data_IF_387655531206
#
_entry.id   IF_387655531206
#
_cell.length_a   1.000
_cell.length_b   1.000
_cell.length_c   1.000
_cell.angle_alpha   90.00
_cell.angle_beta   90.00
_cell.angle_gamma   90.00
#
_symmetry.space_group_name_H-M   'P 1'
#
loop_
_entity.id
_entity.type
_entity.pdbx_description
1 polymer ?
#
# COMPACT_ATOMS: atom_id res chain seq x y z
N UNK A 1 -6.23 -13.63 16.06
CA UNK A 1 -6.60 -12.75 15.13
C UNK A 1 -5.28 -11.44 15.20
N UNK A 2 -4.67 -12.24 14.28
CA UNK A 2 -3.16 -10.94 14.16
C UNK A 2 -3.95 -9.47 13.91
N UNK A 3 -4.01 -8.84 14.70
CA UNK A 3 -4.09 -7.46 14.16
C UNK A 3 -3.28 -6.76 12.82
N UNK A 4 -4.39 -6.97 11.36
CA UNK A 4 -4.01 -6.89 10.26
C UNK A 4 -3.08 -5.09 10.24
N UNK A 5 -1.86 -4.86 10.79
CA UNK A 5 -1.72 -3.54 10.57
C UNK A 5 -1.29 -2.63 9.52
N UNK A 6 -2.58 -3.15 8.66
CA UNK A 6 -2.89 -2.14 7.25
C UNK A 6 -3.10 -0.79 7.04
N UNK A 7 -3.84 -0.39 8.24
CA UNK A 7 -4.33 1.13 8.65
C UNK A 7 -6.09 0.84 7.96
N UNK A 8 -6.70 -0.21 8.00
CA UNK A 8 -7.79 -0.34 7.85
C UNK A 8 -8.51 -0.24 6.21
N UNK A 9 -9.32 -0.24 5.86
CA UNK A 9 -9.89 0.32 4.71
C UNK A 9 -9.42 1.57 3.78
N UNK A 10 -8.67 1.65 3.04
CA UNK A 10 -8.36 2.49 1.84
C UNK A 10 -9.76 3.76 2.20
N UNK A 11 -10.64 3.33 1.39
CA UNK A 11 -12.00 4.53 1.32
C UNK A 11 -13.27 3.59 2.15
N UNK A 12 -13.04 3.72 3.41
CA UNK A 12 -13.89 3.45 4.24
C UNK A 12 -15.06 3.78 3.90
N UNK A 13 -16.46 2.60 4.13
CA UNK A 13 -17.99 2.99 3.87
C UNK A 13 -18.26 2.62 5.20
N UNK A 14 -19.27 3.91 5.69
CA UNK A 14 -20.54 3.23 6.81
C UNK A 14 -20.90 2.09 6.95
N UNK A 15 -20.43 0.81 8.16
CA UNK A 15 -21.30 -0.37 8.03
C UNK A 15 -22.71 0.09 7.45
N UNK A 16 -24.03 -0.40 7.33
CA UNK A 16 -24.86 -0.72 7.79
C UNK A 16 -25.65 -2.62 7.83
N UNK A 17 -27.01 -2.26 7.91
CA UNK A 17 -27.47 -3.61 8.03
C UNK A 17 -27.44 -4.32 6.37
N UNK A 18 -26.71 -3.27 5.05
CA UNK A 18 -27.39 -3.71 4.35
C UNK A 18 -25.81 -3.84 3.07
N UNK A 19 -25.28 -3.17 4.00
CA UNK A 19 -23.59 -2.81 3.36
C UNK A 19 -22.55 -3.90 4.53
N UNK A 20 -22.80 -5.31 4.45
CA UNK A 20 -21.48 -5.68 4.18
C UNK A 20 -20.11 -5.48 3.77
N UNK A 21 -19.18 -5.24 4.68
CA UNK A 21 -18.36 -4.58 4.30
C UNK A 21 -17.43 -5.81 3.40
N UNK A 22 -17.43 -4.73 2.61
CA UNK A 22 -17.10 -5.86 0.61
C UNK A 22 -15.47 -5.36 1.03
N UNK A 23 -14.77 -6.26 0.93
CA UNK A 23 -13.79 -7.37 0.27
C UNK A 23 -13.12 -5.83 -0.82
N UNK A 24 -11.62 -5.16 -0.08
CA UNK A 24 -11.15 -3.94 -0.92
C UNK A 24 -9.95 -3.95 -0.65
N UNK A 25 -9.49 -2.59 -1.11
CA UNK A 25 -7.90 -1.93 -1.01
C UNK A 25 -7.86 -1.50 0.65
N UNK A 26 -6.88 -2.31 1.10
CA UNK A 26 -6.46 -1.72 2.54
C UNK A 26 -5.49 -0.20 2.39
N UNK A 27 -5.31 0.48 3.38
CA UNK A 27 -4.64 1.80 3.37
C UNK A 27 -3.27 1.94 2.70
N UNK A 28 -2.56 0.55 3.31
CA UNK A 28 -1.18 0.11 3.21
C UNK A 28 -1.29 -0.07 1.62
N UNK A 29 -2.28 -0.63 1.27
CA UNK A 29 -1.69 -1.14 -0.46
C UNK A 29 -1.93 0.14 -1.15
N UNK A 30 -2.96 1.09 -0.53
CA UNK A 30 -3.31 2.03 -1.43
C UNK A 30 -1.92 3.17 -1.37
N UNK A 31 -1.19 3.39 0.26
CA UNK A 31 -0.11 4.43 0.15
C UNK A 31 1.07 3.53 -1.07
N UNK A 32 1.20 2.12 -0.77
CA UNK A 32 2.07 1.22 -1.93
C UNK A 32 1.81 1.51 -2.94
N UNK A 33 0.59 1.40 -3.94
CA UNK A 33 0.68 2.05 -4.92
C UNK A 33 0.59 3.06 -5.46
N UNK A 34 0.39 4.29 -4.18
CA UNK A 34 0.83 5.73 -4.37
C UNK A 34 2.16 5.56 -4.99
N UNK A 35 3.25 5.51 -3.77
CA UNK A 35 4.69 5.34 -3.93
C UNK A 35 4.68 5.10 -5.21
N UNK A 36 4.09 3.49 -5.43
CA UNK A 36 4.88 2.96 -7.14
C UNK A 36 4.37 4.42 -8.50
N UNK A 37 3.11 4.58 -8.15
CA UNK A 37 2.97 5.91 -9.14
C UNK A 37 3.80 7.16 -8.96
N UNK A 38 3.97 7.87 -8.04
CA UNK A 38 5.15 8.68 -7.90
C UNK A 38 6.65 8.18 -8.34
N UNK A 39 7.14 7.26 -7.91
CA UNK A 39 8.43 6.75 -8.84
C UNK A 39 8.63 6.02 -9.93
N UNK A 40 7.54 6.06 -10.34
CA UNK A 40 7.05 5.61 -12.07
C UNK A 40 7.30 7.10 -12.45
N UNK A 41 6.63 8.24 -12.46
CA UNK A 41 6.30 9.02 -12.53
C UNK A 41 7.54 10.27 -12.49
N UNK A 42 8.74 9.75 -11.42
CA UNK A 42 9.90 10.32 -11.12
C UNK A 42 10.84 10.50 -11.93
N UNK A 43 10.57 9.97 -13.33
CA UNK A 43 11.94 9.44 -14.19
C UNK A 43 13.27 8.86 -13.56
N UNK A 44 13.12 8.28 -12.13
CA UNK A 44 13.74 7.28 -11.69
C UNK A 44 14.01 5.81 -12.59
N UNK A 45 15.06 5.91 -13.25
CA UNK A 45 15.52 4.16 -13.73
C UNK A 45 15.39 2.83 -13.03
N UNK A 46 14.91 2.13 -13.36
CA UNK A 46 13.95 0.80 -13.19
C UNK A 46 14.15 -0.30 -13.51
N UNK A 47 14.87 -1.29 -13.61
CA UNK A 47 14.94 -2.74 -14.14
C UNK A 47 12.96 -3.09 -14.22
N UNK A 48 12.65 -2.94 -14.68
CA UNK A 48 11.26 -3.72 -14.53
C UNK A 48 11.00 -4.38 -15.80
N UNK A 49 10.38 -5.50 -15.63
CA UNK A 49 10.29 -6.98 -16.53
C UNK A 49 10.59 -8.14 -15.98
N UNK A 50 10.14 -8.95 -16.89
CA UNK A 50 10.02 -10.42 -16.14
C UNK A 50 11.88 -10.68 -16.27
N UNK A 51 12.44 -10.05 -16.57
CA UNK A 51 14.36 -10.83 -16.51
C UNK A 51 14.84 -9.76 -14.98
N UNK A 52 13.80 -8.98 -14.39
CA UNK A 52 13.89 -8.23 -13.07
C UNK A 52 13.53 -8.57 -11.72
N UNK A 53 12.39 -9.58 -11.69
CA UNK A 53 11.74 -10.12 -10.93
C UNK A 53 12.36 -9.76 -9.34
N UNK A 54 13.68 -10.08 -9.33
CA UNK A 54 13.61 -9.74 -8.05
C UNK A 54 13.62 -8.03 -7.57
N UNK A 55 14.47 -7.06 -8.41
CA UNK A 55 14.61 -6.11 -8.25
C UNK A 55 13.03 -5.12 -8.38
N UNK A 56 12.09 -5.76 -9.02
CA UNK A 56 10.79 -5.53 -9.10
C UNK A 56 10.54 -5.98 -7.23
N UNK A 57 10.75 -7.19 -6.99
CA UNK A 57 10.42 -7.52 -5.41
C UNK A 57 10.56 -6.17 -4.64
N UNK A 58 12.19 -6.07 -4.86
CA UNK A 58 12.69 -5.35 -3.94
C UNK A 58 12.10 -3.94 -3.90
N UNK A 59 11.68 -3.08 -4.59
CA UNK A 59 11.25 -2.06 -5.21
C UNK A 59 9.44 -1.67 -4.44
N UNK A 60 8.67 -3.27 -4.55
CA UNK A 60 7.39 -3.21 -3.80
C UNK A 60 8.37 -3.48 -2.92
N UNK A 61 9.02 -4.56 -1.69
CA UNK A 61 9.07 -4.38 -0.44
C UNK A 61 9.44 -2.72 -0.12
N UNK A 62 10.19 -2.03 -0.39
CA UNK A 62 10.45 -0.60 -0.37
C UNK A 62 9.42 0.26 0.18
N UNK A 63 8.35 0.20 -1.27
CA UNK A 63 7.05 0.90 -1.29
C UNK A 63 6.22 0.75 -0.39
N UNK A 64 5.78 -0.45 0.34
CA UNK A 64 5.15 -1.63 1.46
C UNK A 64 5.77 -0.69 2.78
N UNK A 65 7.46 -0.83 2.52
CA UNK A 65 8.00 -0.29 4.14
C UNK A 65 7.43 1.61 3.98
N UNK A 66 8.28 2.32 3.12
CA UNK A 66 7.03 3.47 3.08
C UNK A 66 5.43 3.77 3.88
N UNK A 67 4.67 2.40 2.66
CA UNK A 67 3.40 2.40 3.42
C UNK A 67 3.22 2.46 4.65
N UNK A 68 4.18 1.54 5.29
CA UNK A 68 3.86 1.16 6.43
C UNK A 68 4.22 2.41 7.62
N UNK A 69 5.32 3.07 7.27
CA UNK A 69 5.77 3.98 7.51
C UNK A 69 4.46 5.45 7.96
N UNK A 70 4.37 5.42 6.74
CA UNK A 70 2.95 6.73 7.09
C UNK A 70 2.21 6.26 7.75
N UNK A 71 1.40 4.74 7.72
CA UNK A 71 0.21 4.49 9.07
C UNK A 71 0.99 5.07 10.38
N UNK A 72 2.08 4.16 10.65
CA UNK A 72 2.96 4.15 12.19
C UNK A 72 2.89 5.89 12.30
N UNK A 73 3.57 7.22 11.55
CA UNK A 73 3.57 8.01 11.68
C UNK A 73 1.92 9.01 12.17
N UNK A 74 1.03 8.12 11.54
CA UNK A 74 -0.39 8.97 11.98
C UNK A 74 -0.68 8.65 13.11
N UNK A 75 -0.40 7.32 13.63
CA UNK A 75 -0.37 6.79 15.00
C UNK A 75 0.22 7.57 16.43
N UNK A 76 1.18 8.58 15.71
CA UNK A 76 2.19 9.21 16.45
C UNK A 76 1.30 10.46 17.13
N UNK A 77 1.08 10.71 18.11
CA UNK A 77 0.51 12.21 19.00
C UNK A 77 1.07 13.55 18.23
#
# INVERSE_FOLDING_TARGET
>A
MSEQQNGGQAFPVAGSEHNYPIEGMTLRDYYAGKVLQGVMASGTSMSIGTNHEEAMLDMARAFYSMADAMIKARELP
#
